data_IF_809283242005
#
_entry.id   IF_809283242005
#
_cell.length_a   1.000
_cell.length_b   1.000
_cell.length_c   1.000
_cell.angle_alpha   90.00
_cell.angle_beta   90.00
_cell.angle_gamma   90.00
#
_symmetry.space_group_name_H-M   'P 1'
#
loop_
_entity.id
_entity.type
_entity.pdbx_description
1 polymer ?
#
# COMPACT_ATOMS: atom_id res chain seq x y z
N UNK A 1 -50.63 -16.22 -13.07
CA UNK A 1 -49.18 -15.38 -13.41
C UNK A 1 -48.51 -13.97 -12.10
N UNK A 2 -48.89 -13.36 -11.20
CA UNK A 2 -48.14 -12.85 -10.18
C UNK A 2 -46.68 -13.45 -9.97
N UNK A 3 -46.70 -15.25 -9.85
CA UNK A 3 -45.75 -15.36 -8.81
C UNK A 3 -44.94 -15.95 -9.94
N UNK A 4 -44.99 -15.77 -11.35
CA UNK A 4 -43.90 -15.80 -12.22
C UNK A 4 -43.25 -14.55 -12.63
N UNK A 5 -44.00 -13.22 -12.57
CA UNK A 5 -43.40 -12.23 -12.49
C UNK A 5 -42.19 -11.74 -11.65
N UNK A 6 -42.52 -12.04 -10.69
CA UNK A 6 -41.63 -11.88 -9.13
C UNK A 6 -40.75 -12.48 -9.21
N UNK A 7 -40.55 -13.74 -10.18
CA UNK A 7 -39.18 -14.85 -10.32
C UNK A 7 -38.37 -13.98 -11.50
N UNK A 8 -38.89 -13.99 -12.41
CA UNK A 8 -38.43 -13.37 -13.61
C UNK A 8 -37.54 -11.59 -12.94
N UNK A 9 -38.10 -11.00 -12.34
CA UNK A 9 -37.63 -9.93 -11.71
C UNK A 9 -36.13 -9.56 -10.48
N UNK A 10 -36.24 -10.86 -10.06
CA UNK A 10 -35.60 -11.41 -8.85
C UNK A 10 -34.26 -11.68 -9.59
N UNK A 11 -34.49 -12.85 -10.85
CA UNK A 11 -33.26 -13.60 -11.55
C UNK A 11 -32.42 -12.20 -12.22
N UNK A 12 -33.46 -11.22 -13.13
CA UNK A 12 -32.53 -10.56 -13.46
C UNK A 12 -31.75 -9.38 -13.02
N UNK A 13 -31.98 -8.97 -11.25
CA UNK A 13 -31.66 -8.19 -10.31
C UNK A 13 -30.14 -9.02 -9.68
N UNK A 14 -30.42 -10.23 -9.59
CA UNK A 14 -28.76 -10.86 -9.21
C UNK A 14 -28.40 -11.36 -10.25
N UNK A 15 -28.52 -11.18 -11.36
CA UNK A 15 -27.75 -11.28 -12.26
C UNK A 15 -26.72 -9.92 -13.13
N UNK A 16 -27.73 -9.00 -12.86
CA UNK A 16 -26.77 -8.10 -12.50
C UNK A 16 -26.32 -7.21 -11.18
N UNK A 17 -26.44 -7.77 -10.23
CA UNK A 17 -25.42 -7.49 -9.17
C UNK A 17 -24.19 -8.27 -9.65
N UNK A 18 -24.18 -9.61 -9.96
CA UNK A 18 -22.84 -10.46 -9.96
C UNK A 18 -22.80 -9.67 -11.32
N UNK A 19 -22.79 -9.10 -12.40
CA UNK A 19 -22.31 -8.55 -13.55
C UNK A 19 -21.66 -7.40 -12.90
N UNK A 20 -21.91 -6.43 -12.23
CA UNK A 20 -21.23 -5.48 -11.61
C UNK A 20 -20.31 -5.95 -10.24
N UNK A 21 -20.24 -6.37 -9.74
CA UNK A 21 -19.18 -6.95 -8.41
C UNK A 21 -18.34 -7.48 -9.71
N UNK A 22 -18.46 -8.22 -10.45
CA UNK A 22 -17.32 -8.82 -11.58
C UNK A 22 -16.61 -7.35 -12.42
N UNK A 23 -17.28 -6.82 -12.89
CA UNK A 23 -16.83 -5.01 -13.52
C UNK A 23 -16.07 -4.19 -12.42
N UNK A 24 -16.28 -4.29 -11.18
CA UNK A 24 -15.71 -3.68 -10.24
C UNK A 24 -14.14 -4.31 -9.95
N UNK A 25 -14.16 -5.96 -9.55
CA UNK A 25 -12.84 -6.81 -9.65
C UNK A 25 -12.02 -6.29 -10.63
N UNK A 26 -12.55 -6.56 -12.06
CA UNK A 26 -11.54 -6.37 -13.23
C UNK A 26 -10.76 -5.26 -13.13
N UNK A 27 -11.87 -4.12 -12.94
CA UNK A 27 -11.16 -2.80 -12.41
C UNK A 27 -10.40 -2.51 -11.93
N UNK A 28 -10.65 -3.36 -10.26
CA UNK A 28 -9.34 -2.93 -9.32
C UNK A 28 -8.23 -3.89 -9.85
N UNK A 29 -8.22 -4.69 -10.22
CA UNK A 29 -7.39 -5.46 -10.80
C UNK A 29 -6.13 -4.50 -12.06
N UNK A 30 -7.28 -4.63 -12.88
CA UNK A 30 -6.69 -2.94 -13.80
C UNK A 30 -5.65 -2.17 -13.34
N UNK A 31 -6.20 -1.57 -12.02
CA UNK A 31 -5.60 -0.52 -11.23
C UNK A 31 -4.06 -0.96 -10.70
N UNK A 32 -4.47 -2.06 -10.04
CA UNK A 32 -3.05 -2.58 -9.11
C UNK A 32 -2.30 -3.28 -9.79
N UNK A 33 -2.52 -3.08 -11.28
CA UNK A 33 -1.97 -4.05 -12.67
C UNK A 33 -0.62 -2.34 -13.00
N UNK A 34 -1.63 -1.73 -12.90
CA UNK A 34 -0.80 -0.23 -13.54
C UNK A 34 0.01 0.40 -12.70
N UNK A 35 -0.83 -0.03 -11.49
CA UNK A 35 0.17 0.86 -10.02
C UNK A 35 1.79 0.27 -10.43
N UNK A 36 2.32 -1.33 -10.09
CA UNK A 36 3.05 -2.06 -10.75
C UNK A 36 3.82 -1.84 -11.82
N UNK A 37 3.26 -1.60 -12.90
CA UNK A 37 3.85 -1.09 -14.22
C UNK A 37 4.61 -0.02 -14.15
N UNK A 38 3.70 0.87 -13.27
CA UNK A 38 4.43 2.88 -12.98
C UNK A 38 5.30 1.95 -11.74
N UNK A 39 5.72 1.46 -11.41
CA UNK A 39 6.90 1.38 -10.10
C UNK A 39 7.82 0.44 -10.98
N UNK A 40 7.62 -0.27 -11.86
CA UNK A 40 8.89 -1.15 -12.58
C UNK A 40 9.28 -0.14 -13.45
N UNK A 41 8.51 0.98 -14.43
CA UNK A 41 8.85 2.11 -14.97
C UNK A 41 9.83 2.91 -14.51
N UNK A 42 9.75 2.89 -12.94
CA UNK A 42 10.41 4.53 -12.41
C UNK A 42 11.68 3.27 -11.64
N UNK A 43 11.60 2.04 -11.77
CA UNK A 43 13.05 1.77 -11.41
C UNK A 43 13.73 1.21 -12.54
N UNK A 44 13.36 1.36 -13.80
CA UNK A 44 14.18 1.23 -15.09
C UNK A 44 14.85 2.39 -15.14
N UNK A 45 13.90 3.43 -14.68
CA UNK A 45 14.31 5.08 -15.29
C UNK A 45 15.75 5.74 -14.61
N UNK A 46 16.97 5.81 -15.50
CA UNK A 46 17.52 6.11 -14.91
C UNK A 46 17.95 7.38 -13.79
N UNK A 47 16.97 8.22 -13.75
CA UNK A 47 16.71 9.49 -13.27
C UNK A 47 15.98 8.73 -11.51
N UNK A 48 15.18 8.50 -11.88
CA UNK A 48 13.89 7.97 -10.48
C UNK A 48 14.87 6.55 -9.63
N UNK A 49 15.52 5.77 -10.39
CA UNK A 49 15.49 4.29 -9.85
C UNK A 49 16.32 4.28 -8.70
N UNK A 50 15.98 3.89 -7.59
CA UNK A 50 16.72 3.35 -6.37
C UNK A 50 17.86 2.47 -6.64
N UNK A 51 17.82 1.89 -7.94
CA UNK A 51 19.29 0.77 -8.09
C UNK A 51 19.98 1.38 -8.64
N UNK A 52 21.44 0.79 -8.35
CA UNK A 52 22.69 1.66 -8.47
C UNK A 52 22.84 1.20 -10.68
N UNK A 53 23.71 1.73 -11.27
CA UNK A 53 23.99 1.38 -12.77
C UNK A 53 24.08 -0.37 -13.30
N UNK A 54 24.73 -0.81 -12.57
CA UNK A 54 24.74 -2.15 -12.67
C UNK A 54 23.83 -3.33 -12.38
N UNK A 55 22.99 -2.85 -11.11
CA UNK A 55 21.73 -3.75 -11.08
C UNK A 55 20.94 -3.48 -11.98
N UNK A 56 20.44 -2.01 -12.29
CA UNK A 56 19.31 -1.46 -12.81
C UNK A 56 19.41 -2.10 -14.31
N UNK A 57 20.60 -2.24 -14.70
CA UNK A 57 20.80 -3.17 -15.78
C UNK A 57 20.29 -4.32 -16.09
N UNK A 58 20.17 -5.21 -14.85
CA UNK A 58 20.19 -6.24 -14.81
C UNK A 58 18.54 -6.80 -14.16
N UNK A 59 17.91 -5.95 -14.13
CA UNK A 59 16.67 -5.35 -13.46
C UNK A 59 15.83 -5.94 -14.32
N UNK A 60 14.94 -6.97 -13.94
CA UNK A 60 13.87 -7.77 -15.00
C UNK A 60 12.36 -7.76 -14.44
N UNK A 61 12.01 -6.96 -13.16
CA UNK A 61 11.00 -6.34 -12.65
C UNK A 61 11.19 -6.69 -10.81
N UNK A 62 10.42 -6.48 -10.35
CA UNK A 62 9.52 -6.24 -8.93
C UNK A 62 9.37 -7.56 -8.59
N UNK A 63 9.37 -8.39 -7.57
CA UNK A 63 8.75 -9.84 -7.20
C UNK A 63 7.88 -9.43 -6.33
N UNK A 64 6.23 -9.29 -6.58
CA UNK A 64 5.43 -9.54 -5.81
C UNK A 64 4.54 -10.50 -5.31
N UNK A 65 3.33 -10.26 -4.72
CA UNK A 65 2.44 -11.46 -4.84
C UNK A 65 1.31 -11.82 -5.47
N UNK A 66 0.84 -12.70 -5.94
CA UNK A 66 -0.53 -12.38 -6.89
C UNK A 66 -1.35 -11.43 -6.30
N UNK A 67 -2.22 -11.18 -7.13
CA UNK A 67 -3.15 -10.09 -6.90
C UNK A 67 -4.24 -10.64 -5.97
N UNK A 68 -4.69 -10.32 -4.71
CA UNK A 68 -5.59 -10.54 -3.95
C UNK A 68 -6.13 -9.64 -3.15
N UNK A 69 -7.50 -9.76 -4.04
CA UNK A 69 -8.58 -8.52 -3.89
C UNK A 69 -9.17 -8.78 -2.31
N UNK A 70 -9.14 -9.79 -1.45
CA UNK A 70 -9.26 -9.97 0.06
C UNK A 70 -8.50 -9.17 0.65
N UNK A 71 -7.27 -8.71 0.20
CA UNK A 71 -6.23 -7.31 0.80
C UNK A 71 -6.58 -5.69 0.44
N UNK A 72 -7.73 -5.90 -0.39
CA UNK A 72 -7.92 -4.98 -1.08
C UNK A 72 -9.87 -4.34 -0.01
N UNK A 73 -9.24 -3.61 0.93
CA UNK A 73 -10.74 -3.48 2.00
C UNK A 73 -11.15 -2.06 1.99
N UNK A 74 -12.26 -1.99 2.41
CA UNK A 74 -12.98 -0.72 2.90
C UNK A 74 -12.20 -0.23 4.28
N UNK A 75 -11.93 0.84 4.37
CA UNK A 75 -11.52 1.37 5.65
C UNK A 75 -12.19 2.56 5.99
N UNK A 76 -12.22 3.41 7.16
CA UNK A 76 -12.67 4.67 7.64
C UNK A 76 -11.04 5.41 8.25
N UNK A 77 -11.26 6.51 7.16
CA UNK A 77 -10.08 7.02 7.83
C UNK A 77 -10.34 7.89 8.99
N UNK A 78 -9.44 8.16 9.81
CA UNK A 78 -9.97 9.17 11.13
C UNK A 78 -8.79 10.10 11.24
N UNK A 79 -8.99 11.69 10.92
CA UNK A 79 -7.74 12.74 11.13
C UNK A 79 -7.97 12.91 12.39
N UNK A 80 -6.78 13.18 12.73
CA UNK A 80 -6.16 13.56 14.39
C UNK A 80 -6.34 15.25 14.22
N UNK A 81 -7.26 15.93 14.67
CA UNK A 81 -7.25 17.13 15.25
C UNK A 81 -6.11 17.85 15.84
N UNK A 82 -5.35 16.83 16.35
CA UNK A 82 -4.05 17.45 17.16
C UNK A 82 -3.33 17.12 17.09
N UNK A 83 -2.35 17.05 15.86
CA UNK A 83 -1.14 16.89 15.32
C UNK A 83 -0.10 16.94 15.99
N UNK A 84 0.95 16.35 16.79
CA UNK A 84 2.12 16.56 17.37
C UNK A 84 3.28 16.11 16.26
N UNK A 85 4.37 17.17 16.49
CA UNK A 85 5.75 16.78 15.65
C UNK A 85 6.58 15.71 16.84
N UNK A 86 7.15 15.13 16.07
CA UNK A 86 7.69 13.84 16.44
C UNK A 86 9.50 13.60 15.77
N UNK A 87 10.01 12.92 15.93
CA UNK A 87 11.28 12.49 15.28
C UNK A 87 10.75 10.88 14.98
N UNK A 88 10.53 10.78 13.84
CA UNK A 88 10.98 9.19 13.15
C UNK A 88 11.97 8.88 13.09
N UNK A 89 12.42 7.63 13.47
CA UNK A 89 13.46 6.38 13.48
C UNK A 89 13.38 6.53 11.82
N UNK A 90 14.75 6.43 11.32
CA UNK A 90 15.17 5.92 10.05
C UNK A 90 16.38 4.32 10.21
N UNK A 91 16.30 3.76 9.28
CA UNK A 91 17.52 2.54 9.18
C UNK A 91 18.84 3.21 9.03
N UNK A 92 18.96 4.74 9.44
CA UNK A 92 20.20 5.53 9.79
C UNK A 92 19.78 6.54 11.00
N UNK A 93 21.24 7.30 10.80
CA UNK A 93 21.06 8.29 12.57
C UNK A 93 20.28 9.08 11.82
N UNK A 94 19.54 9.32 10.99
CA UNK A 94 18.63 10.68 10.89
C UNK A 94 17.38 10.42 11.15
N UNK A 95 16.95 11.25 11.61
CA UNK A 95 15.65 11.53 12.41
C UNK A 95 14.62 12.68 11.93
N UNK A 96 14.26 12.77 10.96
CA UNK A 96 12.96 13.48 9.93
C UNK A 96 11.44 13.49 10.96
N UNK A 97 11.18 15.06 10.62
CA UNK A 97 10.00 15.54 11.15
C UNK A 97 9.00 14.90 10.39
N UNK A 98 8.28 14.29 11.46
CA UNK A 98 6.87 13.56 11.11
C UNK A 98 5.38 14.02 12.29
N UNK A 99 4.53 14.57 11.63
CA UNK A 99 3.11 14.15 12.61
C UNK A 99 2.25 12.82 12.39
N UNK A 100 1.78 12.90 13.17
CA UNK A 100 0.11 11.41 12.99
C UNK A 100 -0.93 12.20 12.11
N UNK A 101 -1.08 12.26 11.57
CA UNK A 101 -2.08 12.50 10.50
C UNK A 101 -3.46 12.43 10.74
N UNK A 102 -3.74 10.87 11.21
CA UNK A 102 -4.90 10.32 11.47
C UNK A 102 -4.56 8.59 11.47
N UNK A 103 -5.92 8.00 11.50
CA UNK A 103 -5.94 6.32 11.73
C UNK A 103 -6.64 5.87 10.46
N UNK A 104 -6.51 4.74 10.11
CA UNK A 104 -7.41 3.80 9.62
C UNK A 104 -7.50 2.93 9.75
N UNK A 105 -8.77 2.76 9.75
CA UNK A 105 -10.02 1.62 10.83
C UNK A 105 -10.15 0.22 9.58
N UNK A 106 -10.08 -0.49 9.99
CA UNK A 106 -10.02 -1.83 8.78
C UNK A 106 -10.59 -3.07 9.76
N UNK A 107 -11.56 -3.60 8.31
CA UNK A 107 -12.03 -5.03 9.17
C UNK A 107 -11.15 -6.20 8.01
N UNK A 108 -10.34 -7.08 8.30
CA UNK A 108 -9.24 -8.09 7.79
C UNK A 108 -9.57 -9.52 8.12
N UNK A 109 -10.28 -10.19 7.42
CA UNK A 109 -10.39 -11.75 7.99
C UNK A 109 -11.31 -11.60 8.93
N UNK A 110 -11.82 -11.21 9.36
CA UNK A 110 -13.12 -11.35 10.58
C UNK A 110 -12.58 -10.42 11.76
N UNK A 111 -11.29 -9.86 11.72
CA UNK A 111 -10.78 -8.90 12.58
C UNK A 111 -10.73 -7.34 12.31
N UNK A 112 -10.99 -6.65 13.45
CA UNK A 112 -10.27 -5.20 13.65
C UNK A 112 -8.80 -4.74 13.58
N UNK A 113 -8.60 -3.94 13.06
CA UNK A 113 -7.56 -3.33 12.41
C UNK A 113 -7.29 -2.10 12.73
N UNK A 114 -6.18 -1.61 12.78
CA UNK A 114 -5.67 0.08 12.77
C UNK A 114 -4.56 0.17 12.34
N UNK A 115 -3.80 1.15 11.68
CA UNK A 115 -2.79 1.71 10.94
C UNK A 115 -2.88 3.13 11.63
N UNK A 116 -2.13 3.59 12.19
CA UNK A 116 -1.89 5.04 12.19
C UNK A 116 -0.68 5.32 10.41
N UNK A 117 -1.23 6.78 10.03
CA UNK A 117 -1.55 7.69 8.93
C UNK A 117 -0.37 8.85 9.42
N UNK A 118 0.89 9.05 8.15
CA UNK A 118 1.76 9.96 8.86
C UNK A 118 1.85 10.97 7.61
N UNK A 119 2.49 12.12 8.09
CA UNK A 119 2.92 13.27 7.44
C UNK A 119 4.01 13.89 7.29
N UNK A 120 4.90 14.04 6.08
CA UNK A 120 6.16 14.76 6.35
C UNK A 120 6.03 16.07 6.14
N UNK A 121 6.10 17.32 7.18
CA UNK A 121 6.44 18.94 6.60
C UNK A 121 7.48 19.09 5.67
N UNK A 122 8.14 18.43 5.59
CA UNK A 122 9.58 19.00 4.72
C UNK A 122 8.91 18.11 3.25
N UNK A 123 8.27 16.94 3.61
CA UNK A 123 7.83 16.55 1.96
C UNK A 123 6.45 17.35 1.26
N UNK A 124 5.93 18.12 2.02
CA UNK A 124 4.87 18.71 1.59
C UNK A 124 5.19 20.18 1.02
N UNK A 125 6.33 20.66 1.13
CA UNK A 125 7.31 21.95 0.64
C UNK A 125 7.72 21.32 -0.83
N UNK A 126 7.21 19.95 -1.28
CA UNK A 126 7.64 19.40 -2.25
C UNK A 126 6.62 19.78 -3.37
N UNK A 127 6.64 20.45 -4.97
CA UNK A 127 6.17 20.10 -5.32
C UNK A 127 4.90 19.26 -5.91
N UNK A 128 3.94 18.19 -5.87
CA UNK A 128 3.22 17.16 -6.35
C UNK A 128 3.21 16.45 -5.08
N UNK A 129 3.61 16.74 -3.68
CA UNK A 129 3.65 15.92 -2.44
C UNK A 129 2.09 16.76 -1.20
N UNK A 130 1.59 17.98 -2.13
CA UNK A 130 0.88 18.99 -1.10
C UNK A 130 -0.18 18.04 -0.12
N UNK A 131 -0.68 16.83 -0.73
CA UNK A 131 -1.71 15.53 0.09
C UNK A 131 -1.37 14.65 0.41
N UNK A 132 -0.14 14.51 0.06
CA UNK A 132 1.00 12.80 0.33
C UNK A 132 0.45 12.74 2.11
N UNK A 133 0.33 11.45 2.33
CA UNK A 133 0.83 10.32 3.48
C UNK A 133 0.55 9.71 3.22
N UNK A 134 1.33 9.30 4.38
CA UNK A 134 2.25 7.52 4.63
C UNK A 134 2.13 7.09 5.54
N UNK A 135 2.01 5.58 4.70
CA UNK A 135 1.78 4.31 5.82
C UNK A 135 2.76 3.32 5.86
N UNK A 136 3.50 3.65 6.89
CA UNK A 136 4.61 2.55 7.05
C UNK A 136 3.48 1.69 7.89
N UNK A 137 4.32 0.32 7.72
CA UNK A 137 3.81 -1.06 8.65
C UNK A 137 4.74 -2.08 8.78
N UNK A 138 4.90 -2.66 9.36
CA UNK A 138 5.36 -4.24 9.83
C UNK A 138 3.76 -5.34 9.99
N UNK A 139 4.53 -6.73 9.43
CA UNK A 139 3.54 -7.61 9.63
C UNK A 139 4.03 -8.89 9.59
N UNK A 140 3.64 -10.28 10.03
CA UNK A 140 4.56 -11.45 10.22
C UNK A 140 5.03 -12.25 8.92
N UNK A 141 5.02 -11.46 7.53
CA UNK A 141 5.30 -11.70 6.52
C UNK A 141 7.11 -11.10 6.50
N UNK A 142 7.22 -10.27 7.12
CA UNK A 142 8.80 -9.56 7.48
C UNK A 142 9.92 -10.68 7.92
N UNK A 143 11.02 -10.03 7.23
CA UNK A 143 12.36 -10.86 7.67
C UNK A 143 12.05 -12.82 6.86
N UNK A 144 10.63 -12.56 6.17
CA UNK A 144 10.01 -14.57 5.65
C UNK A 144 10.45 -13.85 4.18
N UNK A 145 9.61 -13.41 3.74
CA UNK A 145 8.68 -13.46 2.42
C UNK A 145 8.85 -11.98 2.05
N UNK A 146 8.95 -11.12 2.50
CA UNK A 146 8.89 -9.18 2.88
C UNK A 146 10.57 -8.99 3.74
N UNK A 147 9.90 -7.53 3.02
CA UNK A 147 11.23 -6.88 3.57
C UNK A 147 11.21 -6.80 5.19
N UNK A 148 12.59 -7.00 5.76
CA UNK A 148 12.64 -7.17 7.34
C UNK A 148 12.06 -6.04 8.24
N UNK A 149 12.05 -4.54 7.61
CA UNK A 149 12.15 -3.52 8.46
C UNK A 149 10.51 -2.92 7.84
N UNK A 150 9.81 -4.22 7.00
CA UNK A 150 8.78 -3.34 6.82
C UNK A 150 8.04 -2.93 5.50
N UNK A 151 7.15 -2.77 5.22
CA UNK A 151 6.45 -2.02 4.20
C UNK A 151 5.77 -0.87 4.21
N UNK A 152 5.55 -0.22 3.00
CA UNK A 152 4.89 1.14 2.93
C UNK A 152 3.64 1.29 1.97
N UNK A 153 2.22 2.08 2.22
CA UNK A 153 1.26 2.86 1.68
C UNK A 153 1.64 3.58 1.45
N UNK A 154 1.27 3.95 0.07
CA UNK A 154 0.85 5.77 -0.54
C UNK A 154 -0.11 5.84 0.21
N UNK A 155 -0.31 6.93 0.84
CA UNK A 155 -2.03 7.79 0.92
C UNK A 155 -2.17 9.10 0.26
N UNK A 156 -2.87 9.42 0.31
CA UNK A 156 -3.39 11.12 0.02
C UNK A 156 -4.83 11.34 1.05
N UNK A 157 -4.35 13.01 1.19
CA UNK A 157 -5.64 13.13 2.21
C UNK A 157 -6.92 13.00 1.35
N UNK A 158 -7.69 12.16 1.95
CA UNK A 158 -9.04 11.64 1.41
C UNK A 158 -9.63 12.64 1.60
N UNK A 159 -10.91 12.79 0.50
CA UNK A 159 -12.24 13.49 0.52
C UNK A 159 -13.45 13.40 1.30
N UNK A 160 -13.42 12.30 1.77
CA UNK A 160 -14.20 11.08 2.54
C UNK A 160 -13.44 10.50 3.33
N UNK A 161 -14.53 10.53 5.08
CA UNK A 161 -13.77 9.30 5.66
C UNK A 161 -13.63 7.89 5.13
N UNK A 162 -14.90 7.22 4.14
CA UNK A 162 -14.66 5.97 3.88
C UNK A 162 -14.01 5.63 2.50
N UNK A 163 -12.39 5.02 2.35
CA UNK A 163 -11.91 4.83 1.81
C UNK A 163 -11.27 3.07 1.48
N UNK A 164 -11.13 3.15 0.34
CA UNK A 164 -10.13 1.86 0.14
C UNK A 164 -8.46 1.98 0.51
N UNK A 165 -8.04 1.06 1.05
CA UNK A 165 -6.35 0.69 1.79
C UNK A 165 -6.57 -0.83 1.28
N UNK A 166 -5.55 -0.80 0.22
CA UNK A 166 -5.29 -1.82 -0.44
C UNK A 166 -3.31 -2.09 -0.45
N UNK A 167 -3.37 -3.41 0.13
CA UNK A 167 -2.49 -3.85 0.27
C UNK A 167 -1.93 -4.65 -0.86
N UNK A 168 -2.52 -4.82 -1.75
CA UNK A 168 -1.83 -5.44 -2.95
C UNK A 168 -0.90 -4.19 -3.79
N UNK A 169 -0.78 -2.95 -3.50
CA UNK A 169 -0.13 -1.98 -3.66
C UNK A 169 1.55 -1.39 -2.70
N UNK A 170 1.12 -2.50 -1.99
CA UNK A 170 2.16 -1.78 -0.90
C UNK A 170 3.95 -2.62 -1.18
N UNK A 171 5.05 -1.15 -0.89
CA UNK A 171 5.76 -2.15 -1.34
C UNK A 171 7.24 -1.47 -0.26
N UNK A 172 8.50 -1.99 -0.54
CA UNK A 172 9.38 -1.90 -0.12
C UNK A 172 9.92 -0.45 0.05
N UNK A 173 10.47 -0.28 1.01
CA UNK A 173 11.30 1.09 1.11
C UNK A 173 12.37 0.87 0.14
N UNK A 174 12.95 2.36 -0.32
CA UNK A 174 14.42 2.50 -1.04
C UNK A 174 15.63 2.16 -0.53
N UNK A 175 15.76 1.49 0.92
CA UNK A 175 16.59 1.09 1.73
C UNK A 175 16.82 -0.27 1.09
N UNK A 176 15.93 -0.90 0.90
CA UNK A 176 15.77 -2.62 0.88
C UNK A 176 16.68 -2.83 -0.44
N UNK A 177 17.21 -1.68 -1.55
CA UNK A 177 17.27 -2.05 -2.54
C UNK A 177 19.26 -1.43 -2.82
N UNK A 178 18.65 -0.30 -2.26
CA UNK A 178 20.44 0.10 -1.71
C UNK A 178 20.63 0.99 -0.49
N UNK A 179 22.38 0.74 0.29
CA UNK A 179 22.46 1.48 1.23
C UNK A 179 22.73 2.71 1.39
N UNK A 180 22.04 3.51 -0.11
CA UNK A 180 22.43 5.27 -0.18
C UNK A 180 21.17 5.57 0.86
N UNK A 181 19.94 5.11 1.13
CA UNK A 181 18.58 5.52 1.42
C UNK A 181 18.20 5.21 2.83
N UNK A 182 17.72 6.45 3.31
CA UNK A 182 17.67 6.65 4.69
C UNK A 182 16.09 6.14 4.95
N UNK A 183 15.51 5.19 5.10
CA UNK A 183 14.09 5.32 5.28
C UNK A 183 13.52 5.06 6.54
N UNK A 184 12.16 5.89 7.01
CA UNK A 184 11.81 5.40 8.08
C UNK A 184 11.38 3.92 8.36
N UNK A 185 11.62 4.20 10.10
CA UNK A 185 10.96 2.21 10.65
C UNK A 185 9.66 2.77 10.17
N UNK A 186 8.69 1.45 10.31
CA UNK A 186 7.21 1.74 10.71
C UNK A 186 6.78 1.61 12.62
N UNK A 187 6.25 2.54 12.90
CA UNK A 187 6.64 2.71 14.44
C UNK A 187 5.83 1.10 14.94
N UNK A 188 5.88 1.10 16.13
CA UNK A 188 4.91 -0.39 16.82
C UNK A 188 3.99 -0.32 16.72
N UNK A 189 3.25 0.63 16.71
CA UNK A 189 1.48 1.24 16.86
C UNK A 189 1.14 0.33 15.10
N UNK A 190 2.03 0.49 14.13
CA UNK A 190 1.28 0.04 12.72
C UNK A 190 2.18 -1.07 12.52
N UNK A 191 2.19 -2.38 13.51
CA UNK A 191 2.50 -3.84 13.62
C UNK A 191 1.30 -4.43 13.55
N UNK A 192 0.92 -5.46 12.24
CA UNK A 192 -0.23 -6.11 11.99
C UNK A 192 -0.06 -7.31 12.68
N UNK A 193 -0.75 -7.92 13.73
CA UNK A 193 -0.06 -9.64 13.85
C UNK A 193 -0.92 -10.60 13.02
N UNK A 194 -0.78 -10.39 11.79
CA UNK A 194 -0.91 -11.48 11.10
C UNK A 194 -0.44 -10.99 9.50
N UNK A 195 0.04 -12.23 8.78
CA UNK A 195 0.68 -12.09 7.53
C UNK A 195 -0.45 -11.61 6.62
N UNK A 196 0.20 -10.34 5.74
CA UNK A 196 -0.18 -9.51 4.46
C UNK A 196 0.11 -10.42 3.27
N UNK A 197 0.30 -11.15 2.42
CA UNK A 197 0.37 -12.01 1.38
C UNK A 197 0.11 -11.24 0.34
N UNK A 198 -0.20 -10.26 0.32
CA UNK A 198 -0.19 -9.01 -0.99
C UNK A 198 0.93 -8.00 -0.89
N UNK A 199 1.14 -7.36 -1.86
CA UNK A 199 2.21 -6.38 -2.92
C UNK A 199 3.42 -7.08 -2.75
N UNK A 200 4.83 -6.02 -2.65
CA UNK A 200 5.43 -6.52 -2.60
C UNK A 200 6.30 -7.29 -1.86
N UNK A 201 7.59 -8.47 -2.63
CA UNK A 201 8.16 -9.60 -1.34
C UNK A 201 9.44 -8.77 -1.56
N UNK A 202 10.19 -9.44 -1.02
CA UNK A 202 11.51 -8.65 -0.64
C UNK A 202 12.30 -9.16 -2.00
N UNK A 203 13.37 -8.06 -2.33
CA UNK A 203 13.95 -7.83 -3.05
C UNK A 203 15.22 -8.90 -2.83
N UNK A 204 15.46 -9.95 -4.16
CA UNK A 204 17.00 -10.36 -3.84
C UNK A 204 17.56 -9.89 -5.20
N UNK A 205 18.68 -9.74 -4.39
CA UNK A 205 19.75 -9.07 -5.56
C UNK A 205 19.97 -10.43 -6.37
N UNK A 206 20.12 -10.18 -7.83
CA UNK A 206 20.66 -10.90 -8.46
C UNK A 206 19.74 -12.13 -8.72
N UNK A 207 18.22 -12.50 -8.08
CA UNK A 207 17.71 -13.49 -8.14
C UNK A 207 16.30 -13.03 -8.93
N UNK A 208 16.43 -12.57 -10.30
CA UNK A 208 15.32 -13.07 -11.40
C UNK A 208 15.90 -13.63 -12.54
N UNK A 209 15.21 -15.26 -12.38
CA UNK A 209 15.42 -16.09 -13.03
C UNK A 209 14.30 -15.99 -13.84
#
# INVERSE_FOLDING_TARGET
MQHTVVKLTLMIAVSAFSFQLQAQDEAAIKEITEHRKKQEGEFRDPAKSPLDKKDRRKFKGLNYYPIDLNYRVKATFVKNEKPVLFKMKTTTSRLPDYVKYGDIYFLLDGEDYKLEVYQSPDLLKRPGFEDYLFIPFTDETNGKDTYDVGRYLEFHIPVSEEVTLDFNQCYNPYCSYSDKYSCPIPPEANHLPLEIKAGEKKYKKGLLH
#
